data_IF_755573923186
#
_entry.id   IF_755573923186
#
_cell.length_a   1.000
_cell.length_b   1.000
_cell.length_c   1.000
_cell.angle_alpha   90.00
_cell.angle_beta   90.00
_cell.angle_gamma   90.00
#
_symmetry.space_group_name_H-M   'P 1'
#
loop_
_entity.id
_entity.type
_entity.pdbx_description
1 polymer ?
#
# COMPACT_ATOMS: atom_id res chain seq x y z
N UNK A 1 -7.72 30.23 16.03
CA UNK A 1 -8.89 29.92 14.62
C UNK A 1 -9.12 28.85 14.09
N UNK A 2 -10.21 28.30 14.07
CA UNK A 2 -10.90 26.80 13.63
C UNK A 2 -11.19 27.46 12.01
N UNK A 3 -10.96 27.02 11.36
CA UNK A 3 -11.22 26.92 9.88
C UNK A 3 -11.97 25.79 9.58
N UNK A 4 -13.31 26.22 9.70
CA UNK A 4 -14.33 25.71 9.03
C UNK A 4 -14.42 25.19 7.66
N UNK A 5 -13.66 24.36 7.24
CA UNK A 5 -14.14 23.51 5.74
C UNK A 5 -15.47 23.58 5.61
N UNK A 6 -16.10 24.30 4.82
CA UNK A 6 -17.46 24.32 4.08
C UNK A 6 -17.70 23.17 3.79
N UNK A 7 -18.36 22.39 4.76
CA UNK A 7 -18.23 20.76 3.61
C UNK A 7 -19.38 20.68 2.55
N UNK A 8 -18.34 20.73 1.33
CA UNK A 8 -19.49 20.37 0.44
C UNK A 8 -19.64 19.11 -0.19
N UNK A 9 -21.21 18.71 -0.05
CA UNK A 9 -22.14 17.73 -0.15
C UNK A 9 -21.67 16.94 -1.23
N UNK A 10 -20.99 15.88 -0.77
CA UNK A 10 -20.30 15.13 -2.34
C UNK A 10 -21.01 14.13 -2.40
N UNK A 11 -22.33 13.88 -3.45
CA UNK A 11 -23.13 13.22 -3.63
C UNK A 11 -22.17 11.63 -4.59
N UNK A 12 -22.36 10.29 -4.03
CA UNK A 12 -21.55 9.81 -4.65
C UNK A 12 -22.74 8.29 -4.89
N UNK A 13 -22.69 8.54 -6.21
CA UNK A 13 -23.84 7.28 -6.87
C UNK A 13 -23.33 5.54 -7.32
N UNK A 14 -23.78 4.89 -7.19
CA UNK A 14 -22.59 3.85 -7.60
C UNK A 14 -24.00 2.86 -7.92
N UNK A 15 -23.99 2.00 -9.37
CA UNK A 15 -25.01 1.02 -9.95
C UNK A 15 -24.26 0.13 -10.31
N UNK A 16 -24.74 -0.89 -9.93
CA UNK A 16 -24.40 -2.30 -9.97
C UNK A 16 -25.51 -3.50 -10.99
N UNK A 17 -24.77 -3.12 -12.59
CA UNK A 17 -25.59 -3.67 -13.66
C UNK A 17 -24.84 -4.69 -13.98
N UNK A 18 -24.49 -4.40 -15.38
CA UNK A 18 -23.41 -6.03 -16.02
C UNK A 18 -21.72 -5.19 -15.75
N UNK A 19 -21.70 -3.72 -15.58
CA UNK A 19 -21.10 -3.15 -15.34
C UNK A 19 -20.83 -2.15 -13.70
N UNK A 20 -20.01 -2.18 -13.02
CA UNK A 20 -19.84 -1.06 -11.74
C UNK A 20 -19.84 0.13 -12.89
N UNK A 21 -20.68 1.69 -12.25
CA UNK A 21 -20.56 2.67 -12.72
C UNK A 21 -20.19 3.55 -11.49
N UNK A 22 -19.67 4.42 -11.37
CA UNK A 22 -19.34 5.44 -10.35
C UNK A 22 -19.89 6.53 -10.60
N UNK A 23 -20.38 7.31 -10.25
CA UNK A 23 -20.83 8.89 -10.04
C UNK A 23 -20.84 9.73 -8.88
N UNK A 24 -19.63 11.08 -9.71
CA UNK A 24 -19.85 12.05 -8.51
C UNK A 24 -20.70 13.13 -8.93
N UNK A 25 -21.45 13.44 -8.14
CA UNK A 25 -22.29 14.69 -8.01
C UNK A 25 -23.25 14.46 -9.71
N UNK A 26 -23.48 13.33 -9.68
CA UNK A 26 -24.41 12.81 -11.24
C UNK A 26 -23.33 12.86 -12.75
N UNK A 27 -22.27 12.69 -12.18
CA UNK A 27 -20.84 13.29 -13.12
C UNK A 27 -20.33 11.63 -13.57
N UNK A 28 -20.22 10.98 -14.46
CA UNK A 28 -19.69 9.42 -14.35
C UNK A 28 -18.13 9.88 -14.55
N UNK A 29 -17.70 8.95 -13.45
CA UNK A 29 -16.15 9.10 -12.91
C UNK A 29 -15.72 7.27 -13.73
N UNK A 30 -14.63 7.87 -14.73
CA UNK A 30 -13.64 7.35 -15.15
C UNK A 30 -12.88 5.90 -14.91
N UNK A 31 -12.79 6.11 -13.95
CA UNK A 31 -11.44 5.56 -12.71
C UNK A 31 -11.61 5.12 -11.54
N UNK A 32 -12.31 4.23 -10.70
CA UNK A 32 -12.47 4.15 -9.45
C UNK A 32 -11.66 4.98 -7.92
N UNK A 33 -10.10 5.02 -8.71
CA UNK A 33 -9.40 5.90 -7.51
C UNK A 33 -10.16 7.53 -7.42
N UNK A 34 -10.53 7.84 -8.51
CA UNK A 34 -11.30 9.55 -8.90
C UNK A 34 -12.15 9.14 -6.84
N UNK A 35 -12.62 8.09 -6.82
CA UNK A 35 -13.59 8.46 -6.19
C UNK A 35 -13.19 8.43 -4.22
N UNK A 36 -11.74 7.69 -4.65
CA UNK A 36 -10.76 7.54 -3.20
C UNK A 36 -10.52 9.28 -2.48
N UNK A 37 -10.40 8.89 -1.54
CA UNK A 37 -10.32 10.25 -0.76
C UNK A 37 -11.28 11.56 -1.36
N UNK A 38 -12.46 10.70 -1.88
CA UNK A 38 -13.68 11.50 -1.79
C UNK A 38 -15.07 11.60 -0.39
N UNK A 39 -14.61 10.23 -0.12
CA UNK A 39 -15.57 9.43 0.73
C UNK A 39 -14.84 8.57 1.56
N UNK A 40 -14.97 8.69 2.72
CA UNK A 40 -14.41 7.96 3.66
C UNK A 40 -15.14 6.82 4.06
N UNK A 41 -14.92 5.23 3.94
CA UNK A 41 -15.87 4.36 4.23
C UNK A 41 -14.75 3.22 5.24
N UNK A 42 -15.45 3.38 6.03
CA UNK A 42 -14.84 1.77 7.57
C UNK A 42 -16.13 1.25 7.30
N UNK A 43 -15.29 -0.22 6.37
CA UNK A 43 -16.34 -1.21 6.81
C UNK A 43 -15.77 -2.49 8.18
N UNK A 44 -16.47 -2.86 8.72
CA UNK A 44 -16.29 -3.93 9.62
C UNK A 44 -17.24 -5.12 9.33
N UNK A 45 -16.39 -6.33 9.22
CA UNK A 45 -16.89 -7.48 8.74
C UNK A 45 -16.15 -9.19 9.69
N UNK A 46 -16.60 -9.56 10.24
CA UNK A 46 -15.43 -11.16 11.01
C UNK A 46 -14.59 -11.32 9.96
N UNK A 47 -14.43 -11.31 8.83
CA UNK A 47 -13.23 -11.92 8.11
C UNK A 47 -12.32 -10.79 8.26
N UNK A 48 -12.32 -9.98 9.00
CA UNK A 48 -11.32 -8.62 9.23
C UNK A 48 -10.63 -8.97 10.63
N UNK A 49 -11.35 -10.04 11.48
CA UNK A 49 -10.53 -10.48 12.34
C UNK A 49 -9.42 -11.40 11.78
N UNK A 50 -9.39 -11.59 10.79
CA UNK A 50 -7.95 -12.80 10.34
C UNK A 50 -6.62 -11.45 9.59
N UNK A 51 -6.94 -9.84 9.89
CA UNK A 51 -5.94 -8.88 9.95
C UNK A 51 -4.99 -9.73 10.73
N UNK A 52 -5.35 -9.77 12.28
CA UNK A 52 -4.69 -10.19 13.19
C UNK A 52 -3.91 -11.53 13.35
N UNK A 53 -4.70 -12.77 13.01
CA UNK A 53 -4.30 -13.71 13.15
C UNK A 53 -4.14 -14.58 11.68
N UNK A 54 -4.06 -13.88 10.28
CA UNK A 54 -3.81 -13.84 9.00
C UNK A 54 -2.40 -13.55 8.35
N UNK A 55 -2.44 -13.56 6.90
CA UNK A 55 -1.10 -13.83 6.31
C UNK A 55 -0.51 -11.90 5.99
N UNK A 56 0.20 -12.08 6.21
CA UNK A 56 0.59 -10.45 5.52
C UNK A 56 -0.02 -9.71 4.81
N UNK A 57 -0.52 -10.61 4.10
CA UNK A 57 -1.12 -9.81 2.23
C UNK A 57 -1.87 -9.18 2.81
N UNK A 58 -2.88 -9.71 3.74
CA UNK A 58 -4.13 -8.98 4.32
C UNK A 58 -3.54 -7.63 5.23
N UNK A 59 -2.88 -7.84 5.60
CA UNK A 59 -2.88 -6.84 6.84
C UNK A 59 -1.99 -5.76 6.26
N UNK A 60 -0.76 -5.64 4.80
CA UNK A 60 -1.04 -5.31 3.58
C UNK A 60 -2.05 -4.19 2.47
N UNK A 61 -2.80 -5.27 2.61
CA UNK A 61 -3.60 -4.74 1.55
C UNK A 61 -4.80 -3.63 2.82
N UNK A 62 -5.01 -3.75 4.05
CA UNK A 62 -6.02 -3.16 4.92
C UNK A 62 -4.95 -2.01 5.05
N UNK A 63 -3.62 -1.63 5.28
CA UNK A 63 -3.02 -0.52 5.10
C UNK A 63 -3.33 0.56 4.13
N UNK A 64 -3.04 -0.72 3.08
CA UNK A 64 -3.04 0.19 1.70
C UNK A 64 -4.57 0.78 1.08
N UNK A 65 -5.45 0.39 2.00
CA UNK A 65 -6.70 0.68 1.95
C UNK A 65 -7.19 2.19 2.50
N UNK A 66 -6.60 2.09 3.86
CA UNK A 66 -6.79 3.27 4.67
C UNK A 66 -6.01 4.36 4.20
N UNK A 67 -4.39 3.85 3.70
CA UNK A 67 -3.74 4.96 3.67
C UNK A 67 -4.55 5.45 2.25
N UNK A 68 -4.84 5.06 1.05
CA UNK A 68 -4.96 5.40 0.39
C UNK A 68 -6.34 6.38 0.38
N UNK A 69 -7.64 6.27 1.26
CA UNK A 69 -8.55 6.81 1.93
C UNK A 69 -8.04 8.49 2.34
N UNK A 70 -7.04 8.43 3.05
CA UNK A 70 -6.22 9.77 3.61
C UNK A 70 -5.38 10.15 2.67
N UNK A 71 -4.61 9.83 1.82
CA UNK A 71 -3.71 10.08 0.51
C UNK A 71 -3.63 9.86 -0.74
N UNK A 72 -4.56 10.48 -1.14
CA UNK A 72 -4.77 9.97 -2.77
C UNK A 72 -3.92 9.38 -3.32
N UNK A 73 -3.02 10.77 -3.37
CA UNK A 73 -1.63 9.90 -4.28
C UNK A 73 -1.01 8.66 -3.88
N UNK A 74 -0.95 8.51 -2.74
CA UNK A 74 -0.50 6.78 -1.96
C UNK A 74 -1.28 5.54 -3.09
N UNK A 75 -1.92 5.92 -3.72
CA UNK A 75 -2.97 4.70 -5.05
C UNK A 75 -1.70 4.90 -6.03
N UNK A 76 -1.67 5.75 -6.60
CA UNK A 76 -0.52 6.25 -7.83
C UNK A 76 1.01 5.25 -7.76
N UNK A 77 1.22 5.53 -6.23
CA UNK A 77 2.61 4.65 -6.16
C UNK A 77 2.52 3.66 -5.72
N UNK A 78 1.43 2.97 -5.81
CA UNK A 78 1.12 1.26 -5.59
C UNK A 78 1.23 1.02 -6.97
N UNK A 79 0.12 2.05 -7.38
CA UNK A 79 -0.06 1.36 -9.35
C UNK A 79 1.08 1.51 -9.94
N UNK A 80 2.03 2.41 -9.53
CA UNK A 80 3.14 2.34 -10.32
C UNK A 80 4.17 1.16 -10.09
N UNK A 81 4.15 1.24 -8.40
CA UNK A 81 4.89 -0.12 -8.15
C UNK A 81 4.77 -1.50 -8.47
N UNK A 82 3.45 -1.83 -8.60
CA UNK A 82 3.33 -2.79 -9.24
C UNK A 82 3.32 -3.14 -10.74
N UNK A 83 2.97 -1.93 -11.40
CA UNK A 83 3.59 -1.79 -12.78
C UNK A 83 5.15 -2.62 -13.05
N UNK A 84 5.53 -1.34 -12.57
CA UNK A 84 6.91 -1.93 -12.76
C UNK A 84 7.55 -3.50 -12.00
N UNK A 85 6.64 -3.43 -11.09
CA UNK A 85 7.30 -4.97 -10.57
C UNK A 85 6.59 -6.38 -11.61
N UNK A 86 6.23 -6.05 -12.26
CA UNK A 86 5.20 -7.07 -13.11
C UNK A 86 6.33 -7.24 -14.54
N UNK A 87 6.78 -6.24 -14.95
CA UNK A 87 7.84 -5.72 -16.03
C UNK A 87 9.02 -6.55 -15.49
N UNK A 88 9.37 -5.75 -14.35
CA UNK A 88 10.54 -6.44 -13.92
C UNK A 88 10.18 -8.41 -13.99
N UNK A 89 9.38 -8.99 -13.13
CA UNK A 89 9.19 -10.11 -13.07
C UNK A 89 9.08 -10.97 -14.91
N UNK A 90 8.36 -9.85 -15.22
CA UNK A 90 8.35 -10.37 -17.28
C UNK A 90 9.96 -10.41 -17.37
N UNK A 91 10.43 -9.81 -17.59
CA UNK A 91 12.14 -9.62 -17.66
C UNK A 91 12.71 -10.63 -17.23
N UNK A 92 12.67 -11.52 -16.16
CA UNK A 92 13.35 -12.27 -14.72
C UNK A 92 12.67 -13.48 -15.80
N UNK A 93 11.58 -14.04 -16.40
CA UNK A 93 11.34 -14.80 -17.11
C UNK A 93 12.08 -14.71 -18.35
N UNK A 94 12.20 -13.56 -19.18
CA UNK A 94 13.22 -13.93 -20.06
C UNK A 94 14.33 -13.61 -19.94
N UNK A 95 15.00 -13.54 -19.17
CA UNK A 95 16.54 -14.11 -18.41
C UNK A 95 16.68 -15.47 -18.04
N UNK A 96 15.46 -16.42 -17.84
CA UNK A 96 15.56 -17.82 -17.80
C UNK A 96 15.72 -18.35 -19.44
N UNK A 97 14.48 -18.11 -19.75
CA UNK A 97 13.91 -18.86 -20.99
C UNK A 97 14.61 -17.85 -22.18
N UNK A 98 15.18 -16.94 -22.51
CA UNK A 98 16.05 -16.23 -23.91
C UNK A 98 17.16 -16.02 -23.69
N UNK A 99 17.44 -15.85 -22.68
CA UNK A 99 19.21 -15.73 -22.34
C UNK A 99 19.83 -14.46 -21.80
N UNK A 100 18.36 -13.62 -21.89
CA UNK A 100 18.81 -12.37 -21.95
C UNK A 100 19.82 -11.69 -20.43
N UNK A 101 20.07 -10.72 -20.94
CA UNK A 101 21.18 -10.01 -19.85
C UNK A 101 20.55 -10.03 -18.28
N UNK A 102 21.64 -10.13 -17.92
CA UNK A 102 20.94 -9.74 -16.22
C UNK A 102 20.83 -8.52 -15.44
N UNK A 103 22.25 -7.85 -16.05
CA UNK A 103 22.79 -6.40 -16.39
C UNK A 103 21.60 -5.64 -16.17
N UNK A 104 20.85 -5.75 -17.43
CA UNK A 104 19.60 -4.76 -17.24
C UNK A 104 18.76 -4.82 -15.89
N UNK A 105 18.52 -5.66 -15.19
CA UNK A 105 17.55 -5.51 -14.16
C UNK A 105 17.77 -4.68 -13.59
N UNK A 106 19.21 -4.17 -13.33
CA UNK A 106 19.10 -2.97 -12.48
C UNK A 106 17.95 -1.67 -12.51
N UNK A 107 17.38 -1.59 -13.92
CA UNK A 107 16.79 -0.61 -14.43
C UNK A 107 15.81 -0.90 -13.66
N UNK A 108 14.88 -2.18 -13.37
CA UNK A 108 14.02 -1.91 -12.53
C UNK A 108 13.64 -1.69 -10.58
N UNK A 109 14.90 -2.78 -10.70
CA UNK A 109 15.45 -2.60 -9.17
C UNK A 109 15.49 -1.21 -8.77
N UNK A 110 16.24 -0.41 -9.23
CA UNK A 110 15.96 0.95 -8.81
C UNK A 110 14.76 2.02 -8.67
N UNK A 111 13.94 1.91 -9.69
CA UNK A 111 12.36 2.03 -9.52
C UNK A 111 12.06 1.31 -8.58
N UNK A 112 11.65 0.69 -8.49
CA UNK A 112 11.42 -0.95 -7.31
C UNK A 112 11.32 -0.02 -5.72
N UNK A 113 13.05 0.32 -5.66
CA UNK A 113 13.66 1.10 -5.05
C UNK A 113 13.37 2.02 -4.21
N UNK A 114 13.31 2.85 -5.08
CA UNK A 114 12.56 4.14 -5.22
C UNK A 114 11.47 4.29 -4.76
N UNK A 115 10.34 3.94 -5.33
CA UNK A 115 8.92 4.10 -5.01
C UNK A 115 8.76 3.14 -4.15
N UNK A 116 9.05 2.54 -3.34
CA UNK A 116 9.43 1.29 -2.48
C UNK A 116 9.53 2.06 -1.30
N UNK A 117 10.50 2.65 -0.81
CA UNK A 117 11.02 3.90 -0.25
C UNK A 117 10.01 4.86 -0.13
N UNK A 118 9.05 5.23 -0.77
CA UNK A 118 8.52 6.46 -0.27
C UNK A 118 7.15 5.41 -0.14
N UNK A 119 6.69 4.19 -0.30
CA UNK A 119 5.11 3.57 0.22
C UNK A 119 5.78 3.22 1.69
N UNK A 120 7.12 3.12 1.52
CA UNK A 120 7.62 2.56 3.24
C UNK A 120 7.63 3.81 4.40
N UNK A 121 7.64 5.01 3.75
CA UNK A 121 7.57 5.71 4.44
C UNK A 121 6.22 6.76 4.81
N UNK A 122 4.87 6.23 3.97
CA UNK A 122 3.77 6.64 4.12
C UNK A 122 3.07 5.81 5.26
N UNK A 123 3.37 4.31 5.27
CA UNK A 123 3.37 3.26 6.12
C UNK A 123 3.88 3.17 7.28
N UNK A 124 5.18 3.79 7.31
CA UNK A 124 5.45 4.04 8.64
C UNK A 124 4.52 5.31 9.39
N UNK A 125 4.56 6.19 8.80
CA UNK A 125 4.15 7.89 9.41
C UNK A 125 2.51 7.47 9.84
N UNK A 126 1.80 6.55 8.69
CA UNK A 126 0.46 6.01 9.39
C UNK A 126 0.39 5.41 10.53
N UNK A 127 1.00 3.86 10.64
CA UNK A 127 1.79 3.59 12.36
C UNK A 127 1.70 4.70 13.25
N UNK A 128 2.52 5.33 13.21
CA UNK A 128 2.89 5.98 14.11
C UNK A 128 1.55 7.21 14.90
N UNK A 129 0.38 7.09 13.48
CA UNK A 129 -0.02 8.33 13.85
C UNK A 129 -1.25 7.09 14.66
N UNK A 130 -1.60 5.84 13.98
CA UNK A 130 -2.62 5.12 15.05
C UNK A 130 -1.63 4.86 16.08
N UNK A 131 -1.05 4.25 16.54
CA UNK A 131 -0.33 3.92 17.72
C UNK A 131 -1.13 5.29 19.13
N UNK A 132 -0.19 6.45 18.50
CA UNK A 132 -1.14 7.75 19.48
C UNK A 132 -2.52 7.83 20.02
N UNK A 133 -3.54 7.07 18.78
CA UNK A 133 -4.91 6.93 18.75
C UNK A 133 -5.07 5.29 19.66
N UNK A 134 -4.75 4.39 19.16
CA UNK A 134 -5.37 3.04 19.87
C UNK A 134 -4.80 2.68 20.76
N UNK A 135 -3.74 2.69 21.62
CA UNK A 135 -3.02 2.72 22.68
C UNK A 135 -4.19 3.60 23.73
N UNK A 136 -4.83 4.42 23.74
CA UNK A 136 -5.58 5.27 24.06
C UNK A 136 -7.28 4.69 24.34
N UNK A 137 -7.17 4.15 23.13
CA UNK A 137 -8.99 3.78 23.11
C UNK A 137 -8.91 2.36 23.77
N UNK A 138 -7.68 1.28 23.56
CA UNK A 138 -7.22 0.27 23.60
C UNK A 138 -7.33 0.36 25.56
N UNK A 139 -6.59 0.89 25.80
CA UNK A 139 -6.48 1.18 27.51
C UNK A 139 -8.09 1.44 28.14
N UNK A 140 -8.57 2.16 27.47
CA UNK A 140 -10.15 2.57 28.05
C UNK A 140 -10.94 1.44 27.87
N UNK A 141 -10.92 0.68 26.49
CA UNK A 141 -11.82 -0.55 26.66
C UNK A 141 -11.49 -1.85 27.50
N UNK A 142 -10.28 -1.55 27.65
CA UNK A 142 -9.91 -2.84 28.52
C UNK A 142 -9.42 -2.61 30.21
N UNK A 143 -9.81 -1.17 30.40
CA UNK A 143 -9.73 -0.39 31.89
C UNK A 143 -8.37 -0.65 32.61
N UNK A 144 -7.66 -0.14 31.55
CA UNK A 144 -5.91 0.21 31.53
C UNK A 144 -5.26 -1.30 31.85
N UNK A 145 -5.79 -2.36 31.47
CA UNK A 145 -5.24 -3.87 32.05
C UNK A 145 -4.27 -4.56 30.91
N UNK A 146 -4.58 -4.04 29.43
CA UNK A 146 -3.42 -4.51 28.53
C UNK A 146 -3.09 -3.00 27.56
N UNK A 147 -2.12 -3.28 27.17
CA UNK A 147 -1.61 -1.89 26.34
C UNK A 147 -1.38 -2.68 24.83
N UNK A 148 -1.70 -1.77 23.60
CA UNK A 148 -1.51 -2.54 22.69
C UNK A 148 -0.59 -1.46 21.43
N UNK A 149 0.47 -1.79 21.01
CA UNK A 149 1.16 -1.35 19.98
C UNK A 149 1.33 -1.79 18.62
N UNK A 150 1.35 -1.18 17.71
CA UNK A 150 1.78 -1.93 16.23
C UNK A 150 3.28 -1.67 15.70
N UNK A 151 3.83 -2.28 15.55
CA UNK A 151 4.77 -1.96 14.49
C UNK A 151 4.85 -2.87 13.31
N UNK A 152 5.77 -1.87 12.94
CA UNK A 152 6.05 -1.74 10.97
C UNK A 152 7.15 -2.46 10.91
N UNK A 153 7.28 -3.73 10.33
CA UNK A 153 8.36 -4.41 10.26
C UNK A 153 8.65 -4.34 8.29
N UNK A 154 9.46 -3.94 8.01
CA UNK A 154 9.96 -4.00 6.35
C UNK A 154 11.09 -4.18 5.82
N UNK A 155 11.62 -5.45 5.31
CA UNK A 155 12.83 -5.55 4.60
C UNK A 155 13.57 -4.42 3.78
N UNK A 156 12.74 -3.74 3.39
CA UNK A 156 13.27 -2.54 2.34
C UNK A 156 14.58 -1.88 2.54
N UNK A 157 14.31 -1.28 4.13
CA UNK A 157 15.73 -1.00 4.92
C UNK A 157 17.29 -1.55 4.53
N UNK A 158 17.16 -2.80 4.91
CA UNK A 158 18.28 -3.75 4.88
C UNK A 158 19.17 -4.56 3.62
N UNK A 159 18.21 -4.57 2.47
CA UNK A 159 18.29 -5.01 1.62
C UNK A 159 18.65 -3.61 0.56
N UNK A 160 18.01 -2.79 0.07
CA UNK A 160 18.35 -1.78 -0.93
C UNK A 160 19.52 -1.23 -0.61
N UNK A 161 19.47 -0.34 0.69
CA UNK A 161 20.80 0.12 0.91
C UNK A 161 22.22 -1.01 0.91
N UNK A 162 21.95 -1.59 1.66
CA UNK A 162 23.27 -2.80 1.20
C UNK A 162 23.76 -3.23 -0.41
N UNK A 163 22.87 -3.02 -1.22
CA UNK A 163 23.21 -3.84 -2.62
C UNK A 163 23.38 -2.72 -3.58
N UNK A 164 22.81 -1.33 -2.99
CA UNK A 164 24.00 -0.46 -4.03
C UNK A 164 25.19 0.11 -3.73
N UNK A 165 25.61 -0.80 -2.19
CA UNK A 165 27.68 -0.71 -1.60
C UNK A 165 27.80 -1.96 -2.41
N UNK A 166 26.86 -3.30 -2.72
CA UNK A 166 27.72 -4.80 -3.12
C UNK A 166 26.98 -5.31 -4.59
N UNK A 167 27.70 -4.88 -5.21
CA UNK A 167 28.39 -5.07 -6.54
C UNK A 167 28.24 -6.77 -6.79
N UNK A 168 27.54 -7.60 -5.92
CA UNK A 168 27.95 -8.75 -6.26
C UNK A 168 26.84 -9.89 -6.59
N UNK A 169 27.74 -10.73 -8.05
CA UNK A 169 26.67 -11.64 -8.42
C UNK A 169 25.56 -12.73 -8.31
N UNK A 170 26.10 -12.95 -6.67
CA UNK A 170 25.99 -14.07 -5.71
C UNK A 170 24.19 -14.00 -5.16
N UNK A 171 23.56 -12.74 -5.80
CA UNK A 171 21.98 -12.40 -5.09
C UNK A 171 20.77 -13.18 -6.32
N UNK A 172 21.39 -13.22 -7.72
CA UNK A 172 20.62 -13.72 -8.77
C UNK A 172 20.14 -14.87 -8.71
N UNK A 173 21.78 -15.98 -8.37
CA UNK A 173 21.41 -17.31 -8.36
C UNK A 173 20.47 -18.28 -7.78
N UNK A 174 20.07 -17.28 -5.94
CA UNK A 174 19.19 -17.73 -4.96
C UNK A 174 17.81 -17.82 -5.05
N UNK A 175 17.16 -17.21 -6.34
CA UNK A 175 15.28 -16.85 -6.21
C UNK A 175 14.82 -17.37 -7.59
N UNK A 176 15.43 -18.38 -8.28
CA UNK A 176 15.14 -18.88 -9.52
C UNK A 176 14.25 -20.11 -9.66
N UNK A 177 13.65 -20.39 -7.60
CA UNK A 177 12.58 -21.70 -7.62
C UNK A 177 11.72 -21.02 -6.86
#
# INVERSE_FOLDING_TARGET
>A
MISQKKDRDINVKFEMKEKKKFYINNIPVKKTSEIIGKTYIVLFTPEDIGIINNEPSKRRRFLNIMISQLRPLYINLLSEYNKILEQRNFYLKQIKYEGKPIENLCIWDEQIAKIGQKIYEYRKEFIEKINNKIYKIHLNTTENKEEIKMEYFSNIRKKLFRKFEKKSKKWYTKRVY
#
